data_IF_065205726008
#
_entry.id   IF_065205726008
#
_cell.length_a   1.000
_cell.length_b   1.000
_cell.length_c   1.000
_cell.angle_alpha   90.00
_cell.angle_beta   90.00
_cell.angle_gamma   90.00
#
_symmetry.space_group_name_H-M   'P 1'
#
loop_
_entity.id
_entity.type
_entity.pdbx_description
1 polymer ?
#
# COMPACT_ATOMS: atom_id res chain seq x y z
N UNK A 1 7.97 -11.55 -9.76
CA UNK A 1 7.33 -11.04 -9.35
C UNK A 1 7.84 -9.47 -9.26
N UNK A 2 9.41 -8.57 -9.48
CA UNK A 2 9.72 -7.42 -9.28
C UNK A 2 9.11 -6.83 -10.59
N UNK A 3 9.32 -8.34 -11.65
CA UNK A 3 9.10 -7.48 -13.27
C UNK A 3 8.06 -6.94 -13.68
N UNK A 4 6.61 -7.76 -12.95
CA UNK A 4 5.31 -7.10 -13.23
C UNK A 4 5.07 -6.05 -12.44
N UNK A 5 5.65 -6.01 -11.09
CA UNK A 5 5.84 -4.40 -10.67
C UNK A 5 5.72 -3.22 -11.20
N UNK A 6 7.23 -3.62 -11.42
CA UNK A 6 7.89 -2.41 -12.75
C UNK A 6 7.16 -1.66 -14.21
N UNK A 7 6.35 -2.90 -14.70
CA UNK A 7 5.95 -2.78 -16.00
C UNK A 7 4.48 -1.79 -15.36
N UNK A 8 3.56 -2.49 -14.32
CA UNK A 8 2.64 -1.89 -14.09
C UNK A 8 2.69 -0.12 -13.87
N UNK A 9 3.80 -0.01 -12.56
CA UNK A 9 3.83 1.30 -12.66
C UNK A 9 4.44 2.18 -13.77
N UNK A 10 5.06 1.82 -14.65
CA UNK A 10 5.49 2.61 -16.24
C UNK A 10 4.10 2.33 -16.98
N UNK A 11 2.96 1.37 -17.26
CA UNK A 11 2.22 1.48 -17.85
C UNK A 11 1.07 2.43 -17.31
N UNK A 12 1.19 2.82 -15.86
CA UNK A 12 0.51 3.51 -15.39
C UNK A 12 1.10 4.85 -14.77
N UNK A 13 2.53 5.53 -15.47
CA UNK A 13 3.03 6.80 -15.79
C UNK A 13 3.33 7.19 -13.95
N UNK A 14 3.69 6.22 -13.20
CA UNK A 14 3.87 6.56 -11.80
C UNK A 14 5.83 6.65 -12.07
N UNK A 15 6.06 5.75 -12.44
CA UNK A 15 7.78 5.29 -13.34
C UNK A 15 8.24 6.21 -14.79
N UNK A 16 9.29 6.25 -14.95
CA UNK A 16 9.80 6.59 -16.22
C UNK A 16 11.26 5.47 -16.68
N UNK A 17 10.42 5.01 -17.82
CA UNK A 17 11.72 3.89 -18.35
C UNK A 17 12.75 4.30 -18.11
N UNK A 18 13.16 5.41 -18.85
CA UNK A 18 14.30 6.70 -18.64
C UNK A 18 15.28 6.23 -17.52
N UNK A 19 14.02 6.09 -16.57
CA UNK A 19 15.28 6.57 -14.88
C UNK A 19 15.00 5.88 -14.21
N UNK A 20 13.93 4.96 -14.60
CA UNK A 20 13.97 3.99 -13.60
C UNK A 20 14.98 3.47 -13.08
N UNK A 21 15.38 3.14 -11.60
CA UNK A 21 15.97 2.82 -10.55
C UNK A 21 15.87 1.57 -9.74
N UNK A 22 16.37 0.95 -9.40
CA UNK A 22 15.86 -0.33 -8.45
C UNK A 22 15.10 0.42 -7.03
N UNK A 23 15.97 1.34 -6.38
CA UNK A 23 15.89 2.65 -5.39
C UNK A 23 14.10 3.08 -5.66
N UNK A 24 13.82 3.73 -6.89
CA UNK A 24 12.78 4.29 -7.39
C UNK A 24 11.51 3.38 -6.81
N UNK A 25 11.56 2.32 -7.09
CA UNK A 25 10.68 1.10 -7.45
C UNK A 25 10.34 0.45 -6.15
N UNK A 26 11.45 0.58 -5.13
CA UNK A 26 10.81 0.48 -3.81
C UNK A 26 10.29 1.81 -2.81
N UNK A 27 9.78 2.85 -3.60
CA UNK A 27 9.28 4.22 -3.12
C UNK A 27 7.45 3.65 -3.89
N UNK A 28 7.72 2.31 -3.72
CA UNK A 28 5.96 2.12 -4.31
C UNK A 28 6.16 0.99 -4.05
N UNK A 29 4.63 1.16 -2.99
CA UNK A 29 4.24 -0.28 -2.48
C UNK A 29 2.79 -0.46 -3.52
N UNK A 30 2.59 -1.98 -4.32
CA UNK A 30 1.95 -2.30 -4.99
C UNK A 30 0.65 -3.31 -3.84
N UNK A 31 -0.01 -3.37 -3.42
CA UNK A 31 -0.88 -4.05 -2.89
C UNK A 31 -1.43 -5.38 -3.51
N UNK A 32 -1.79 -6.40 -3.16
CA UNK A 32 -2.38 -7.45 -4.65
C UNK A 32 -4.17 -7.41 -3.55
N UNK A 33 -4.33 -6.89 -2.64
CA UNK A 33 -5.85 -6.77 -2.20
C UNK A 33 -6.80 -6.27 -2.72
N UNK A 34 -7.90 -7.21 -3.28
CA UNK A 34 -9.21 -6.48 -4.08
C UNK A 34 -10.31 -5.57 -2.92
N UNK A 35 -9.96 -5.61 -2.02
CA UNK A 35 -11.07 -5.31 -0.91
C UNK A 35 -10.20 -4.43 -0.13
N UNK A 36 -11.01 -3.30 0.98
CA UNK A 36 -10.25 -2.71 1.88
C UNK A 36 -9.97 -3.08 3.55
N UNK A 37 -10.71 -4.48 3.79
CA UNK A 37 -10.15 -5.46 4.51
C UNK A 37 -8.95 -5.91 4.83
N UNK A 38 -8.59 -6.19 3.41
CA UNK A 38 -7.61 -6.98 2.83
C UNK A 38 -6.20 -5.81 3.00
N UNK A 39 -6.59 -4.94 1.97
CA UNK A 39 -5.67 -3.74 1.66
C UNK A 39 -5.43 -3.33 3.41
N UNK A 40 -6.12 -2.95 4.54
CA UNK A 40 -5.71 -2.57 5.77
C UNK A 40 -4.78 -3.58 6.46
N UNK A 41 -5.09 -4.93 5.93
CA UNK A 41 -4.03 -6.28 6.78
C UNK A 41 -2.55 -5.91 5.84
N UNK A 42 -2.29 -5.89 4.79
CA UNK A 42 -1.21 -6.07 4.29
C UNK A 42 -0.91 -4.58 4.10
N UNK A 43 -1.56 -3.05 4.67
CA UNK A 43 -0.76 -2.06 5.43
C UNK A 43 -0.18 -2.12 6.42
N UNK A 44 -0.62 -3.18 7.35
CA UNK A 44 -0.26 -3.51 8.42
C UNK A 44 0.48 -3.92 9.08
N UNK A 45 0.53 -4.79 7.95
CA UNK A 45 2.34 -5.89 7.69
C UNK A 45 2.95 -5.18 6.57
N UNK A 46 3.09 -4.41 6.16
CA UNK A 46 4.21 -3.57 5.48
C UNK A 46 4.83 -2.41 5.94
N UNK A 47 3.63 -1.73 6.34
CA UNK A 47 3.93 -0.74 7.30
C UNK A 47 4.98 -0.94 8.30
N UNK A 48 4.63 -1.97 9.40
CA UNK A 48 4.73 -2.33 10.64
C UNK A 48 3.78 -1.82 11.51
N UNK A 49 2.94 -1.36 11.01
CA UNK A 49 1.46 -0.47 12.27
C UNK A 49 1.70 -1.28 13.15
N UNK A 50 1.52 -2.61 13.62
CA UNK A 50 1.53 -3.41 15.23
C UNK A 50 2.80 -2.85 15.65
N UNK A 51 3.63 -1.97 15.52
CA UNK A 51 4.51 -1.74 16.84
C UNK A 51 4.49 -0.18 17.39
N UNK A 52 3.74 0.41 16.95
CA UNK A 52 2.75 1.82 17.40
C UNK A 52 1.19 1.61 17.82
N UNK A 53 0.77 0.81 17.69
CA UNK A 53 -0.46 0.49 18.00
C UNK A 53 -0.26 -0.66 19.42
N UNK A 54 -0.06 -0.30 20.19
CA UNK A 54 -0.55 -0.70 21.65
C UNK A 54 -1.37 -1.39 21.81
N UNK A 55 -1.19 -2.76 21.55
CA UNK A 55 -1.92 -4.20 22.19
C UNK A 55 -2.49 -3.80 23.50
N UNK A 56 -2.48 -2.60 23.80
CA UNK A 56 -2.92 -2.58 25.61
C UNK A 56 -4.23 -3.18 25.58
N UNK A 57 -4.57 -4.44 25.81
CA UNK A 57 -5.16 -5.44 26.37
C UNK A 57 -6.23 -5.33 27.17
N UNK A 58 -7.42 -4.60 25.75
CA UNK A 58 -8.73 -4.37 25.83
C UNK A 58 -9.24 -4.72 24.59
N UNK A 59 -9.98 -5.71 24.58
CA UNK A 59 -11.01 -6.42 23.50
C UNK A 59 -11.57 -5.85 22.19
N UNK A 60 -11.21 -4.87 21.73
CA UNK A 60 -11.80 -4.38 20.44
C UNK A 60 -11.00 -5.49 18.98
N UNK A 61 -11.21 -5.78 18.40
CA UNK A 61 -11.02 -5.64 16.69
C UNK A 61 -10.51 -4.86 16.41
N UNK A 62 -9.38 -4.54 15.81
CA UNK A 62 -8.57 -3.50 14.53
C UNK A 62 -9.34 -3.75 13.26
N UNK A 63 -10.04 -2.54 13.17
CA UNK A 63 -10.89 -2.18 12.24
C UNK A 63 -9.94 -1.89 11.16
N UNK A 64 -9.30 -2.91 10.70
CA UNK A 64 -8.45 -3.04 8.94
C UNK A 64 -9.12 -2.24 7.89
N UNK A 65 -10.46 -1.91 7.86
CA UNK A 65 -11.41 -1.39 6.79
C UNK A 65 -11.41 0.15 7.00
N UNK A 66 -11.63 0.27 8.28
CA UNK A 66 -11.39 2.07 8.36
C UNK A 66 -10.17 2.26 8.57
N UNK A 67 -9.03 1.86 8.46
CA UNK A 67 -7.72 1.94 8.83
C UNK A 67 -7.06 2.20 6.83
N UNK A 68 -7.46 1.46 6.50
CA UNK A 68 -7.45 1.66 4.60
C UNK A 68 -8.24 2.87 4.01
N UNK A 69 -9.45 3.08 4.19
CA UNK A 69 -10.05 3.66 3.97
C UNK A 69 -9.35 5.20 4.34
N UNK A 70 -8.83 5.61 5.58
CA UNK A 70 -8.58 6.61 6.09
C UNK A 70 -7.33 6.87 5.28
N UNK A 71 -6.67 5.60 4.78
CA UNK A 71 -5.27 5.63 3.99
C UNK A 71 -5.82 6.10 2.99
N UNK A 72 -6.47 6.04 1.99
CA UNK A 72 -7.23 6.25 0.47
C UNK A 72 -7.76 7.87 0.70
N UNK A 73 -8.53 7.76 1.76
CA UNK A 73 -9.67 9.18 1.87
C UNK A 73 -7.80 10.56 1.87
N UNK A 74 -7.10 10.29 3.12
CA UNK A 74 -5.55 11.41 2.96
C UNK A 74 -5.08 11.33 1.63
N UNK A 75 -5.01 10.51 0.65
CA UNK A 75 -4.24 10.41 -0.30
C UNK A 75 -2.75 9.53 -0.35
N UNK A 76 -2.77 8.58 0.97
CA UNK A 76 -1.52 8.28 0.82
C UNK A 76 -1.73 6.64 -0.03
N UNK A 77 -2.53 6.55 -0.43
CA UNK A 77 -2.99 5.43 -1.12
C UNK A 77 -4.17 5.65 -1.97
N UNK A 78 -3.22 5.17 -3.40
CA UNK A 78 -4.73 5.22 -4.49
C UNK A 78 -4.84 3.79 -5.20
N UNK A 79 -6.05 4.12 -5.53
CA UNK A 79 -6.68 3.13 -6.64
C UNK A 79 -6.58 3.35 -8.05
N UNK A 80 -5.71 2.63 -8.58
CA UNK A 80 -5.77 2.10 -10.09
C UNK A 80 -5.82 1.04 -10.65
N UNK A 81 -7.05 0.87 -11.63
CA UNK A 81 -8.15 -0.38 -11.66
C UNK A 81 -8.63 -1.23 -10.44
N UNK A 82 -7.95 -2.27 -10.38
CA UNK A 82 -8.36 -3.33 -9.21
C UNK A 82 -7.38 -2.97 -8.54
N UNK A 83 -6.35 -2.40 -8.25
CA UNK A 83 -4.85 -2.68 -8.03
C UNK A 83 -4.80 -1.50 -6.45
N UNK A 84 -4.13 -1.55 -5.67
CA UNK A 84 -3.91 -0.21 -4.53
C UNK A 84 -2.65 -0.30 -4.08
N UNK A 85 -2.14 1.30 -4.69
CA UNK A 85 -0.84 1.76 -5.17
C UNK A 85 -0.44 2.65 -3.99
N UNK A 86 0.52 2.64 -3.32
CA UNK A 86 1.06 3.18 -2.31
C UNK A 86 1.82 4.42 -2.67
N UNK A 87 2.49 5.25 -2.49
CA UNK A 87 3.57 6.07 -2.56
C UNK A 87 4.43 6.20 -1.58
N UNK A 88 5.50 5.50 -0.71
CA UNK A 88 6.33 6.12 0.07
C UNK A 88 7.31 7.40 -0.12
N UNK A 89 6.84 8.34 0.43
CA UNK A 89 7.97 9.60 1.23
C UNK A 89 9.06 9.26 1.48
#
# INVERSE_FOLDING_TARGET
>A
MDGDKVKFLIDNDLLDLSNTILDEVKKFDVFASHNLNDLGKELVDNIGGLSELVLENNEEEFDYYCFARDHLEDGNIFKIGDTYVRKNK
#
